data_IF_437744902924
#
_entry.id   IF_437744902924
#
_cell.length_a   1.000
_cell.length_b   1.000
_cell.length_c   1.000
_cell.angle_alpha   90.00
_cell.angle_beta   90.00
_cell.angle_gamma   90.00
#
_symmetry.space_group_name_H-M   'P 1'
#
loop_
_entity.id
_entity.type
_entity.pdbx_description
1 polymer ?
#
# COMPACT_ATOMS: atom_id res chain seq x y z
N UNK A 1 0.67 5.79 -19.73
CA UNK A 1 0.69 5.33 -18.37
C UNK A 1 0.22 6.04 -17.39
N UNK A 2 -0.78 5.74 -16.37
CA UNK A 2 -1.14 6.62 -15.64
C UNK A 2 -0.33 6.69 -14.52
N UNK A 3 -0.13 8.07 -14.18
CA UNK A 3 1.12 7.73 -12.83
C UNK A 3 0.57 8.50 -11.48
N UNK A 4 1.22 7.24 -10.57
CA UNK A 4 -0.01 7.44 -9.14
C UNK A 4 0.58 8.86 -8.60
N UNK A 5 -0.64 9.34 -7.97
CA UNK A 5 -0.87 10.74 -7.18
C UNK A 5 0.12 10.56 -5.93
N UNK A 6 1.51 11.28 -5.88
CA UNK A 6 2.11 11.56 -4.89
C UNK A 6 1.69 12.74 -3.65
N UNK A 7 1.33 12.13 -2.68
CA UNK A 7 1.21 13.21 -1.22
C UNK A 7 2.77 13.21 -0.41
N UNK A 8 2.99 14.79 -0.73
CA UNK A 8 4.50 15.38 -0.51
C UNK A 8 4.58 15.66 0.95
N UNK A 9 3.07 15.92 1.73
CA UNK A 9 3.12 15.98 3.62
C UNK A 9 2.31 15.16 4.27
N UNK A 10 2.78 15.64 5.63
CA UNK A 10 1.95 14.45 6.48
C UNK A 10 0.33 15.03 6.29
N UNK A 11 0.09 16.54 6.36
CA UNK A 11 -0.98 16.99 6.46
C UNK A 11 -1.93 16.62 5.27
N UNK A 12 -1.41 16.36 3.69
CA UNK A 12 -2.08 16.07 2.74
C UNK A 12 -2.70 14.20 2.97
N UNK A 13 -1.47 13.89 3.18
CA UNK A 13 -1.81 12.37 3.76
C UNK A 13 -2.98 12.30 4.81
N UNK A 14 -2.74 13.38 6.02
CA UNK A 14 -3.85 12.66 6.92
C UNK A 14 -5.38 13.37 6.33
N UNK A 15 -5.28 14.46 5.74
CA UNK A 15 -6.84 14.93 4.66
C UNK A 15 -7.36 14.09 4.08
N UNK A 16 -6.33 13.41 3.15
CA UNK A 16 -6.86 12.42 2.26
C UNK A 16 -7.72 11.46 2.91
N UNK A 17 -6.75 10.75 4.44
CA UNK A 17 -7.49 9.81 4.80
C UNK A 17 -8.72 9.88 5.44
N UNK A 18 -8.90 11.20 6.28
CA UNK A 18 -9.84 11.89 7.01
C UNK A 18 -11.00 12.02 6.09
N UNK A 19 -11.07 12.87 5.16
CA UNK A 19 -12.00 13.19 4.27
C UNK A 19 -12.83 12.31 3.22
N UNK A 20 -12.01 11.30 3.21
CA UNK A 20 -12.96 9.89 2.42
C UNK A 20 -13.70 9.54 2.93
N UNK A 21 -15.13 9.31 2.73
CA UNK A 21 -15.97 8.48 3.22
C UNK A 21 -16.58 7.44 2.36
N UNK A 22 -16.25 7.36 1.56
CA UNK A 22 -16.81 7.08 0.14
C UNK A 22 -15.75 5.53 -0.72
N UNK A 23 -15.03 6.06 -0.49
CA UNK A 23 -13.40 5.12 -1.11
C UNK A 23 -12.34 4.59 -0.93
N UNK A 24 -12.23 3.60 -0.37
CA UNK A 24 -10.93 3.23 0.15
C UNK A 24 -10.06 4.03 -0.04
N UNK A 25 -8.81 4.12 0.56
CA UNK A 25 -7.61 4.91 0.36
C UNK A 25 -6.63 4.25 0.83
N UNK A 26 -5.93 3.88 -0.27
CA UNK A 26 -4.39 2.94 -0.49
C UNK A 26 -3.75 3.58 -0.54
N UNK A 27 -2.76 3.70 0.28
CA UNK A 27 -1.66 4.85 0.34
C UNK A 27 -0.38 3.27 0.11
N UNK A 28 0.29 3.73 -0.59
CA UNK A 28 1.89 2.99 -0.65
C UNK A 28 3.11 4.17 -0.08
N UNK A 29 3.54 3.63 0.94
CA UNK A 29 4.78 4.04 1.18
C UNK A 29 6.00 3.33 1.16
N UNK A 30 7.22 3.97 0.62
CA UNK A 30 7.86 3.63 -0.01
C UNK A 30 9.12 4.45 0.38
N UNK A 31 10.54 4.25 0.94
CA UNK A 31 11.56 4.95 0.79
C UNK A 31 12.60 4.51 -1.01
N UNK A 32 12.29 3.93 -1.23
CA UNK A 32 13.11 3.35 -2.47
C UNK A 32 12.54 4.28 -3.79
N UNK A 33 11.68 5.18 -3.47
CA UNK A 33 11.06 5.98 -5.10
C UNK A 33 12.20 5.95 -6.18
N UNK A 34 13.49 6.46 -5.50
CA UNK A 34 14.32 7.22 -6.53
C UNK A 34 15.62 5.63 -6.62
N UNK A 35 16.21 5.19 -7.29
CA UNK A 35 17.47 4.54 -7.43
C UNK A 35 18.52 5.62 -6.72
N UNK A 36 18.42 6.08 -5.21
CA UNK A 36 19.36 6.54 -4.98
C UNK A 36 20.88 6.47 -4.55
N UNK A 37 21.24 4.58 -4.76
CA UNK A 37 22.41 3.79 -4.83
C UNK A 37 22.33 2.71 -5.68
N UNK A 38 23.26 2.51 -6.94
CA UNK A 38 23.45 1.78 -7.68
C UNK A 38 24.49 0.46 -7.09
N UNK A 39 25.29 1.12 -6.28
CA UNK A 39 25.96 0.65 -5.54
C UNK A 39 25.56 -0.37 -4.56
N UNK A 40 24.48 -0.25 -3.96
CA UNK A 40 23.62 -1.44 -2.67
C UNK A 40 22.77 -2.12 -3.69
N UNK A 41 23.09 -3.77 -3.68
CA UNK A 41 22.09 -3.92 -4.51
C UNK A 41 21.01 -4.70 -3.82
N UNK A 42 20.99 -4.35 -2.45
CA UNK A 42 19.35 -4.72 -1.69
C UNK A 42 18.44 -3.18 -2.33
N UNK A 43 19.15 -2.18 -1.88
CA UNK A 43 18.21 -1.17 -2.46
C UNK A 43 17.66 -0.73 -3.69
N UNK A 44 18.44 -1.49 -5.10
CA UNK A 44 18.02 -1.84 -5.95
C UNK A 44 16.96 -2.37 -6.48
N UNK A 45 17.22 -3.64 -5.30
CA UNK A 45 16.64 -4.75 -5.70
C UNK A 45 15.10 -4.33 -4.98
N UNK A 46 14.89 -3.43 -3.91
CA UNK A 46 13.61 -2.65 -3.35
C UNK A 46 13.01 -1.70 -4.41
N UNK A 47 14.21 -0.70 -5.26
CA UNK A 47 13.34 -0.11 -5.82
C UNK A 47 12.54 -0.56 -6.97
N UNK A 48 13.16 -1.72 -7.28
CA UNK A 48 12.86 -2.48 -8.55
C UNK A 48 11.19 -2.84 -8.37
N UNK A 49 11.31 -3.49 -6.96
CA UNK A 49 9.97 -3.94 -6.43
C UNK A 49 8.77 -2.90 -5.95
N UNK A 50 9.18 -2.08 -5.79
CA UNK A 50 8.12 -0.09 -5.60
C UNK A 50 7.54 -0.29 -6.99
N UNK A 51 8.77 -0.08 -8.00
CA UNK A 51 8.33 0.51 -9.12
C UNK A 51 7.85 -0.44 -9.87
N UNK A 52 7.84 -2.01 -9.39
CA UNK A 52 6.67 -2.94 -10.19
C UNK A 52 5.41 -2.99 -9.58
N UNK A 53 5.26 -2.28 -8.28
CA UNK A 53 4.60 -2.80 -7.53
C UNK A 53 3.19 -1.10 -7.91
N UNK A 54 3.92 -0.17 -8.22
CA UNK A 54 3.31 1.23 -8.91
C UNK A 54 2.73 1.18 -9.85
N UNK A 55 3.77 0.25 -10.86
CA UNK A 55 3.02 -0.24 -11.79
C UNK A 55 2.01 -0.84 -12.11
N UNK A 56 1.87 -1.76 -11.47
CA UNK A 56 0.60 -2.43 -11.07
C UNK A 56 -0.83 -1.89 -10.50
N UNK A 57 -0.37 -1.07 -9.49
CA UNK A 57 -1.47 0.33 -9.18
C UNK A 57 -2.04 0.94 -10.18
N UNK A 58 -1.21 1.39 -11.19
CA UNK A 58 -1.13 2.48 -12.13
C UNK A 58 -2.10 1.77 -12.75
N UNK A 59 -1.72 0.62 -13.17
CA UNK A 59 -2.87 -0.33 -14.42
C UNK A 59 -4.49 -0.59 -13.50
N UNK A 60 -4.40 -0.36 -12.57
CA UNK A 60 -5.59 -0.96 -11.59
C UNK A 60 -6.30 0.81 -11.44
N UNK A 61 -5.62 1.33 -11.12
CA UNK A 61 -5.93 2.86 -10.62
C UNK A 61 -7.82 3.23 -11.69
N UNK A 62 -7.42 2.63 -12.78
CA UNK A 62 -8.84 3.55 -13.56
C UNK A 62 -10.02 2.50 -12.95
N UNK A 63 -9.64 1.14 -13.06
CA UNK A 63 -10.51 -0.12 -12.48
C UNK A 63 -11.86 0.47 -11.49
N UNK A 64 -10.49 0.83 -10.26
CA UNK A 64 -11.40 0.83 -8.58
C UNK A 64 -11.16 2.07 -8.91
N UNK A 65 -11.26 3.59 -9.98
CA UNK A 65 -11.58 4.37 -9.01
C UNK A 65 -12.68 4.87 -8.45
N UNK A 66 -14.23 3.84 -8.69
CA UNK A 66 -15.26 4.18 -8.02
C UNK A 66 -15.81 3.56 -6.66
N UNK A 67 -14.27 2.65 -5.88
CA UNK A 67 -14.47 2.41 -4.84
C UNK A 67 -12.85 2.78 -3.97
N UNK A 68 -11.93 3.32 -5.02
CA UNK A 68 -10.17 3.08 -4.22
C UNK A 68 -9.61 4.44 -4.92
N UNK A 69 -9.11 4.78 -3.85
CA UNK A 69 -8.30 5.93 -4.44
C UNK A 69 -6.72 5.56 -3.70
N UNK A 70 -6.16 5.78 -5.00
CA UNK A 70 -4.79 5.04 -5.22
C UNK A 70 -3.61 6.28 -4.54
N UNK A 71 -2.65 6.37 -3.62
CA UNK A 71 -1.75 7.46 -3.55
C UNK A 71 -0.27 7.01 -3.17
N UNK A 72 0.76 7.50 -3.55
CA UNK A 72 1.89 7.11 -3.05
C UNK A 72 2.83 7.88 -2.13
N UNK A 73 3.50 7.70 -1.77
CA UNK A 73 4.52 8.66 -0.61
C UNK A 73 5.61 8.14 -0.24
N UNK A 74 6.78 8.98 -0.44
CA UNK A 74 7.94 8.83 -0.15
C UNK A 74 8.25 9.38 1.18
N UNK A 75 8.78 8.04 1.55
CA UNK A 75 8.60 8.51 3.67
C UNK A 75 10.75 8.91 3.57
N UNK A 76 10.75 8.84 3.16
CA UNK A 76 12.26 9.94 3.25
C UNK A 76 11.60 11.53 3.02
N UNK A 77 10.86 11.79 2.77
CA UNK A 77 10.43 13.30 2.46
C UNK A 77 9.08 13.58 3.21
N UNK A 78 8.35 12.38 3.78
CA UNK A 78 7.33 12.27 4.50
C UNK A 78 7.27 11.13 6.02
N UNK A 79 8.62 11.23 7.04
CA UNK A 79 8.69 10.37 7.65
C UNK A 79 7.53 10.22 8.94
N UNK A 80 7.15 11.09 9.28
CA UNK A 80 5.99 11.10 10.03
C UNK A 80 4.94 10.08 10.65
N UNK A 81 5.32 9.38 9.62
CA UNK A 81 4.48 8.02 9.46
C UNK A 81 5.01 6.80 10.03
N UNK A 82 6.49 6.69 10.06
CA UNK A 82 7.90 5.91 9.54
C UNK A 82 7.68 4.79 11.15
N UNK A 83 7.27 5.77 12.38
CA UNK A 83 6.80 4.81 13.51
C UNK A 83 6.05 4.36 13.61
N UNK A 84 4.80 5.00 13.12
CA UNK A 84 3.78 4.24 13.55
C UNK A 84 3.26 3.23 12.83
N UNK A 85 3.80 3.06 11.55
CA UNK A 85 3.07 1.97 10.67
C UNK A 85 4.48 1.05 10.54
N UNK A 86 5.80 1.57 11.54
CA UNK A 86 6.44 0.39 11.55
C UNK A 86 7.24 0.40 9.68
N UNK A 87 7.53 1.57 9.19
CA UNK A 87 7.73 1.85 7.80
C UNK A 87 9.30 1.51 7.70
N UNK A 88 10.10 1.17 8.72
CA UNK A 88 11.93 1.23 9.09
C UNK A 88 12.72 0.09 8.66
N UNK A 89 11.74 -1.42 8.31
CA UNK A 89 11.84 -2.35 8.58
C UNK A 89 12.96 -2.42 7.11
N UNK A 90 14.14 -2.81 7.28
CA UNK A 90 15.28 -2.93 6.22
C UNK A 90 15.09 -4.04 5.10
N UNK A 91 14.03 -4.70 5.53
CA UNK A 91 13.60 -6.08 4.38
C UNK A 91 12.53 -5.63 4.04
N UNK A 92 11.75 -4.60 4.13
CA UNK A 92 10.68 -4.47 3.31
C UNK A 92 11.13 -3.32 1.87
N UNK A 93 10.55 -3.63 1.24
CA UNK A 93 10.75 -2.73 0.06
C UNK A 93 9.48 -1.15 -0.09
N UNK A 94 8.35 -1.59 0.12
CA UNK A 94 7.68 -0.65 0.20
C UNK A 94 6.45 -1.72 1.55
N UNK A 95 5.49 -0.55 1.81
CA UNK A 95 4.05 -1.17 2.19
C UNK A 95 2.90 -0.38 1.86
N UNK A 96 1.97 -1.53 1.27
CA UNK A 96 0.60 -0.43 0.73
C UNK A 96 -0.37 -0.90 2.23
N UNK A 97 -0.82 0.15 2.46
CA UNK A 97 -1.76 0.21 3.61
C UNK A 97 -2.72 0.35 2.93
N UNK A 98 -4.14 0.17 3.44
CA UNK A 98 -5.52 0.73 3.24
C UNK A 98 -6.41 1.57 4.64
N UNK A 99 -7.44 2.13 3.90
CA UNK A 99 -7.93 3.07 5.14
C UNK A 99 -9.50 3.47 4.45
N UNK A 100 -10.39 3.09 5.56
CA UNK A 100 -11.86 3.36 4.70
C UNK A 100 -12.17 4.56 6.08
N UNK A 101 -13.36 5.64 5.98
CA UNK A 101 -13.92 6.46 6.97
C UNK A 101 -12.66 6.68 8.08
N UNK A 102 -11.23 7.29 7.94
CA UNK A 102 -10.69 7.59 8.64
C UNK A 102 -10.11 6.07 10.07
N UNK A 103 -10.18 4.48 9.44
CA UNK A 103 -9.80 3.83 9.96
C UNK A 103 -9.02 2.65 8.99
N UNK A 104 -7.77 2.30 9.56
CA UNK A 104 -7.17 1.58 9.28
C UNK A 104 -7.57 -0.26 8.95
N UNK A 105 -7.86 -0.39 7.60
CA UNK A 105 -8.02 -1.67 7.48
C UNK A 105 -7.24 -2.73 7.21
N UNK A 106 -7.43 -3.64 8.61
CA UNK A 106 -6.44 -4.66 8.29
C UNK A 106 -6.57 -5.84 7.34
N UNK A 107 -5.75 -6.58 6.53
CA UNK A 107 -5.66 -7.33 5.71
C UNK A 107 -5.32 -8.96 6.11
N UNK A 108 -5.99 -9.72 6.27
CA UNK A 108 -5.16 -10.92 6.48
C UNK A 108 -5.54 -11.84 4.91
N UNK A 109 -4.29 -11.85 4.24
CA UNK A 109 -4.01 -12.73 3.50
C UNK A 109 -2.84 -14.04 3.81
N UNK A 110 -3.19 -14.52 4.84
CA UNK A 110 -2.28 -15.86 5.44
C UNK A 110 -1.04 -15.34 5.21
N UNK A 111 -0.05 -14.15 5.05
CA UNK A 111 1.16 -14.19 5.12
C UNK A 111 1.72 -13.62 6.61
N UNK A 112 1.19 -13.88 7.53
CA UNK A 112 1.36 -13.23 8.59
C UNK A 112 1.61 -12.01 9.25
N UNK A 113 1.52 -10.67 8.09
CA UNK A 113 1.22 -9.44 8.49
C UNK A 113 -0.22 -9.11 7.72
N UNK A 114 -0.77 -8.80 8.68
CA UNK A 114 -1.84 -8.48 8.17
C UNK A 114 -2.32 -6.09 8.58
N UNK A 115 -1.39 -5.71 8.74
CA UNK A 115 -1.24 -4.71 8.70
C UNK A 115 -0.95 -3.67 7.43
N UNK A 116 -0.30 -4.62 6.64
CA UNK A 116 0.42 -4.13 5.41
C UNK A 116 0.32 -5.50 4.32
N UNK A 117 0.67 -4.50 2.82
CA UNK A 117 1.08 -5.32 2.08
C UNK A 117 2.67 -5.00 1.52
N UNK A 118 3.37 -6.22 2.17
CA UNK A 118 5.06 -5.40 1.67
C UNK A 118 5.79 -6.73 0.31
N UNK A 119 4.66 -6.64 -0.29
CA UNK A 119 5.61 -7.87 -1.37
C UNK A 119 4.38 -7.59 -2.99
N UNK A 120 4.88 -7.89 -4.13
CA UNK A 120 4.51 -7.13 -5.36
C UNK A 120 3.07 -8.64 -5.76
N UNK A 121 2.11 -7.70 -6.42
CA UNK A 121 0.97 -8.34 -6.18
C UNK A 121 0.81 -8.33 -8.12
N UNK A 122 0.07 -9.42 -8.28
CA UNK A 122 -0.63 -9.45 -9.63
C UNK A 122 -1.53 -8.06 -9.52
N UNK A 123 -2.47 -7.49 -10.83
CA UNK A 123 -3.17 -6.59 -10.82
C UNK A 123 -4.57 -6.50 -10.90
N UNK A 124 -5.09 -8.32 -11.45
CA UNK A 124 -6.23 -8.92 -10.74
C UNK A 124 -6.39 -9.18 -8.98
N UNK A 125 -5.38 -9.51 -8.40
CA UNK A 125 -5.27 -10.34 -7.27
C UNK A 125 -5.74 -8.74 -6.52
N UNK A 126 -4.31 -7.66 -7.04
CA UNK A 126 -5.08 -6.31 -5.97
C UNK A 126 -6.54 -5.70 -6.29
N UNK A 127 -7.14 -6.09 -7.24
CA UNK A 127 -8.69 -5.57 -7.36
C UNK A 127 -9.12 -6.53 -5.93
N UNK A 128 -9.10 -8.02 -6.55
CA UNK A 128 -9.71 -8.99 -5.18
C UNK A 128 -9.54 -8.04 -4.08
N UNK A 129 -8.11 -7.90 -3.52
CA UNK A 129 -7.71 -7.16 -2.01
C UNK A 129 -9.00 -6.14 -1.80
N UNK A 130 -8.71 -5.29 -2.90
CA UNK A 130 -9.33 -3.89 -2.71
C UNK A 130 -10.73 -3.94 -2.81
N UNK A 131 -11.23 -4.91 -2.84
CA UNK A 131 -13.26 -5.42 -3.37
C UNK A 131 -13.03 -5.91 -1.65
N UNK A 132 -11.83 -6.79 -1.31
CA UNK A 132 -12.86 -7.54 0.16
C UNK A 132 -12.60 -6.32 1.51
N UNK A 133 -11.58 -5.65 1.24
CA UNK A 133 -11.18 -4.40 1.97
C UNK A 133 -12.53 -3.10 1.86
N UNK A 134 -13.15 -3.15 0.75
CA UNK A 134 -13.77 -2.20 1.13
C UNK A 134 -15.32 -2.71 1.53
N UNK A 135 -15.35 -4.03 0.79
CA UNK A 135 -16.63 -4.92 1.52
C UNK A 135 -16.79 -4.85 3.28
N UNK A 136 -15.42 -5.20 3.65
CA UNK A 136 -14.82 -5.14 5.61
C UNK A 136 -15.20 -3.58 6.01
N UNK A 137 -14.38 -2.44 5.62
CA UNK A 137 -15.00 -1.38 5.92
C UNK A 137 -15.93 -0.38 5.91
N UNK A 138 -16.76 -0.84 4.80
CA UNK A 138 -18.74 -0.78 4.55
C UNK A 138 -19.19 -1.02 5.86
N UNK A 139 -19.10 -2.08 5.86
CA UNK A 139 -19.73 -3.42 6.75
C UNK A 139 -19.15 -2.67 8.37
N UNK A 140 -18.34 -1.71 8.99
CA UNK A 140 -17.45 -1.31 9.47
C UNK A 140 -17.11 -2.20 10.72
N UNK A 141 -16.12 -3.51 9.99
CA UNK A 141 -14.78 -4.01 10.46
C UNK A 141 -13.42 -3.80 10.08
N UNK A 142 -12.52 -3.81 11.23
CA UNK A 142 -11.13 -3.00 11.01
C UNK A 142 -10.38 -4.05 10.20
N UNK A 143 -10.68 -5.42 10.26
CA UNK A 143 -10.27 -6.48 9.80
C UNK A 143 -10.81 -7.12 8.19
N UNK A 144 -10.71 -7.34 6.98
CA UNK A 144 -10.53 -7.72 5.70
C UNK A 144 -9.52 -9.44 5.99
N UNK A 145 -10.70 -10.59 5.38
CA UNK A 145 -10.34 -11.21 5.34
C UNK A 145 -10.10 -11.96 3.64
N UNK A 146 -8.84 -12.50 2.99
CA UNK A 146 -9.03 -12.59 1.99
C UNK A 146 -9.31 -13.84 1.32
N UNK A 147 -9.80 -14.07 -0.12
CA UNK A 147 -10.35 -15.45 -0.24
C UNK A 147 -9.41 -16.37 -0.88
N UNK A 148 -8.33 -15.89 -1.35
CA UNK A 148 -6.99 -16.21 -1.63
C UNK A 148 -5.91 -16.13 -0.54
N UNK A 149 -4.71 -16.89 -0.83
CA UNK A 149 -3.98 -17.29 -0.03
C UNK A 149 -2.53 -17.03 -0.57
N UNK A 150 -1.94 -15.99 0.27
CA UNK A 150 -0.80 -15.54 -0.52
C UNK A 150 0.29 -16.35 0.40
N UNK A 151 0.51 -17.19 1.55
CA UNK A 151 1.17 -17.02 2.45
C UNK A 151 2.78 -17.91 1.68
N UNK A 152 2.93 -18.19 0.68
CA UNK A 152 4.25 -18.16 -0.18
C UNK A 152 4.94 -17.20 -0.55
N UNK A 153 4.20 -15.92 -0.44
CA UNK A 153 4.68 -14.45 -0.65
C UNK A 153 4.90 -13.69 1.26
N UNK A 154 4.61 -14.31 1.88
CA UNK A 154 5.69 -13.88 3.38
C UNK A 154 6.53 -13.55 3.34
N UNK A 155 7.11 -12.14 3.81
CA UNK A 155 8.64 -12.39 4.02
C UNK A 155 8.96 -13.09 5.32
N UNK A 156 10.26 -13.51 5.65
CA UNK A 156 10.44 -14.65 6.14
C UNK A 156 11.27 -13.48 7.51
N UNK A 157 10.69 -13.51 8.69
CA UNK A 157 10.85 -13.42 9.97
C UNK A 157 11.72 -13.82 10.42
#
# INVERSE_FOLDING_TARGET
MAELRHLHTAWDVDRTIVLDEEHVVAVRFSRHETCADEDDPVAFEHHMLTAQMDGALAEIATRVRNFCRIYAVDTNKVPEFNEMFELNDPREPFALLFFFKNKHIKLDVSTGNNNKVNFVVEPDDLIDMIEVVYRAGDKGRGLATGVKKFSHMAIAR
#
